data_IF_465649818056
#
_entry.id   IF_465649818056
#
_cell.length_a   1.000
_cell.length_b   1.000
_cell.length_c   1.000
_cell.angle_alpha   90.00
_cell.angle_beta   90.00
_cell.angle_gamma   90.00
#
_symmetry.space_group_name_H-M   'P 1'
#
loop_
_entity.id
_entity.type
_entity.pdbx_description
1 polymer ?
#
# COMPACT_ATOMS: atom_id res chain seq x y z
N UNK A 1 -21.85 -15.27 -4.88
CA UNK A 1 -21.13 -15.62 -3.86
C UNK A 1 -19.92 -15.33 -4.34
N UNK A 2 -18.62 -14.87 -4.02
CA UNK A 2 -17.78 -14.57 -4.54
C UNK A 2 -16.89 -16.07 -4.59
N UNK A 3 -16.57 -16.38 -5.56
CA UNK A 3 -15.85 -17.58 -5.46
C UNK A 3 -15.17 -18.06 -4.82
N UNK A 4 -14.95 -19.02 -4.37
CA UNK A 4 -13.66 -19.41 -2.80
C UNK A 4 -12.34 -19.25 -3.88
N UNK A 5 -11.46 -18.59 -3.08
CA UNK A 5 -9.93 -18.45 -3.77
C UNK A 5 -9.17 -19.76 -3.37
N UNK A 6 -8.52 -21.00 -4.39
CA UNK A 6 -7.45 -22.11 -3.62
C UNK A 6 -6.53 -21.32 -3.35
N UNK A 7 -6.20 -21.05 -2.18
CA UNK A 7 -5.34 -20.44 -1.40
C UNK A 7 -3.84 -21.50 -1.99
N UNK A 8 -2.92 -21.07 -1.96
CA UNK A 8 -1.53 -22.18 -2.23
C UNK A 8 -1.58 -23.05 -1.07
N UNK A 9 -0.79 -23.95 -0.99
CA UNK A 9 -0.94 -24.83 -0.08
C UNK A 9 -1.78 -25.65 1.12
N UNK A 10 -2.98 -25.62 0.30
CA UNK A 10 -4.48 -25.91 1.60
C UNK A 10 -4.54 -24.83 2.31
N UNK A 11 -4.30 -23.45 2.30
CA UNK A 11 -3.87 -22.13 2.99
C UNK A 11 -6.03 -21.68 2.65
N UNK A 12 -6.15 -21.20 3.74
CA UNK A 12 -8.06 -20.92 3.87
C UNK A 12 -8.30 -19.18 4.06
N UNK A 13 -6.98 -18.60 3.89
CA UNK A 13 -6.72 -17.14 4.09
C UNK A 13 -5.92 -16.53 3.45
N UNK A 14 -5.48 -15.26 2.56
CA UNK A 14 -4.09 -14.79 2.22
C UNK A 14 -4.23 -13.39 3.60
N UNK A 15 -3.14 -12.89 4.32
CA UNK A 15 -3.15 -12.02 4.51
C UNK A 15 -1.33 -11.26 4.34
N UNK A 16 -1.31 -9.95 4.13
CA UNK A 16 0.09 -9.50 4.02
C UNK A 16 -0.32 -7.50 4.47
N UNK A 17 0.80 -6.78 4.75
CA UNK A 17 1.08 -5.85 5.23
C UNK A 17 1.61 -4.80 4.29
N UNK A 18 1.06 -3.99 3.32
CA UNK A 18 2.04 -2.77 2.63
C UNK A 18 2.41 -1.79 4.26
N UNK A 19 3.71 -1.48 4.30
CA UNK A 19 4.18 -0.61 5.30
C UNK A 19 4.78 0.88 4.60
N UNK A 20 3.81 1.65 4.98
CA UNK A 20 4.42 3.05 3.79
C UNK A 20 5.34 4.03 5.26
N UNK A 21 6.45 4.26 4.32
CA UNK A 21 7.36 4.93 4.96
C UNK A 21 7.48 6.53 5.75
N UNK A 22 6.77 6.68 5.89
CA UNK A 22 6.39 7.84 6.42
C UNK A 22 6.93 8.06 8.06
N UNK A 23 7.38 9.00 8.60
CA UNK A 23 8.31 9.30 9.62
C UNK A 23 9.05 7.72 10.26
N UNK A 24 9.31 7.09 9.25
CA UNK A 24 9.75 5.60 9.77
C UNK A 24 11.24 6.04 10.56
N UNK A 25 11.82 5.36 11.47
CA UNK A 25 13.18 5.14 11.99
C UNK A 25 13.67 4.11 12.26
N UNK A 26 14.80 3.66 11.90
CA UNK A 26 14.94 2.32 12.10
C UNK A 26 15.11 1.46 12.96
N UNK A 27 15.12 1.96 14.36
CA UNK A 27 15.23 1.29 15.50
C UNK A 27 13.90 0.64 15.75
N UNK A 28 12.73 1.80 15.61
CA UNK A 28 11.47 0.97 15.23
C UNK A 28 11.17 -0.25 14.15
N UNK A 29 11.66 0.05 13.33
CA UNK A 29 11.32 -0.91 11.97
C UNK A 29 11.94 -2.06 13.02
N UNK A 30 13.00 -2.56 12.97
CA UNK A 30 14.10 -3.09 13.26
C UNK A 30 12.66 -4.22 14.30
N UNK A 31 12.05 -3.44 15.43
CA UNK A 31 11.74 -4.66 16.26
C UNK A 31 10.18 -5.31 15.70
N UNK A 32 9.82 -4.13 15.13
CA UNK A 32 8.38 -4.74 13.85
C UNK A 32 8.71 -5.65 13.21
N UNK A 33 9.75 -5.61 12.41
CA UNK A 33 10.18 -6.38 11.61
C UNK A 33 11.06 -7.76 11.58
N UNK A 34 11.31 -7.57 12.83
CA UNK A 34 11.56 -8.76 13.67
C UNK A 34 10.47 -10.12 13.85
N UNK A 35 9.46 -8.81 14.71
CA UNK A 35 8.38 -9.64 15.44
C UNK A 35 7.99 -10.37 14.12
N UNK A 36 7.43 -9.57 13.20
CA UNK A 36 6.78 -10.43 11.74
C UNK A 36 7.63 -11.38 11.29
N UNK A 37 9.03 -11.48 11.22
CA UNK A 37 10.19 -13.03 10.90
C UNK A 37 10.06 -13.45 11.82
N UNK A 38 9.88 -13.62 13.34
CA UNK A 38 9.95 -14.63 14.29
C UNK A 38 8.29 -15.13 14.21
N UNK A 39 7.28 -14.82 13.67
CA UNK A 39 6.25 -15.23 13.53
C UNK A 39 5.49 -15.51 11.94
N UNK A 40 6.69 -15.55 10.96
CA UNK A 40 6.82 -16.17 9.51
C UNK A 40 5.96 -15.00 8.56
N UNK A 41 5.35 -13.87 9.12
CA UNK A 41 4.69 -12.96 8.12
C UNK A 41 5.82 -11.84 7.21
N UNK A 42 5.60 -12.74 6.33
CA UNK A 42 6.27 -11.91 4.75
C UNK A 42 5.72 -10.90 4.48
N UNK A 43 6.09 -9.76 4.03
CA UNK A 43 5.34 -8.71 4.30
C UNK A 43 5.87 -7.47 3.57
N UNK A 44 5.49 -6.13 3.01
CA UNK A 44 6.33 -5.78 2.26
C UNK A 44 6.53 -4.15 2.58
N UNK A 45 7.48 -3.58 2.70
CA UNK A 45 8.06 -2.82 3.31
C UNK A 45 8.46 -1.44 1.85
N UNK A 46 7.39 -0.18 1.99
CA UNK A 46 7.95 0.39 1.17
C UNK A 46 9.28 1.61 1.51
N UNK A 47 9.88 2.39 0.51
CA UNK A 47 11.25 3.26 0.92
C UNK A 47 11.10 4.41 0.09
N UNK A 48 11.65 5.42 0.61
CA UNK A 48 12.10 6.55 -0.10
C UNK A 48 13.60 6.47 -0.59
N UNK A 49 13.84 6.44 -2.18
CA UNK A 49 15.05 6.55 -2.73
C UNK A 49 16.47 7.31 -1.79
N UNK A 50 15.68 8.97 -2.02
CA UNK A 50 16.80 9.95 -1.64
C UNK A 50 15.61 10.74 -0.18
N UNK A 51 17.01 11.40 0.08
CA UNK A 51 16.29 12.28 1.11
C UNK A 51 15.82 13.56 0.77
N UNK A 52 14.62 14.59 1.07
CA UNK A 52 14.64 15.49 0.66
C UNK A 52 15.20 16.83 1.23
N UNK A 53 14.80 18.04 0.16
CA UNK A 53 15.60 18.89 0.18
C UNK A 53 15.22 20.03 1.56
N UNK A 54 14.00 19.65 2.33
CA UNK A 54 13.65 20.10 3.49
C UNK A 54 12.99 19.02 4.16
N UNK A 55 13.12 19.19 5.59
CA UNK A 55 12.53 17.92 6.76
C UNK A 55 10.81 18.58 6.34
N UNK A 56 10.02 17.48 6.13
CA UNK A 56 8.48 17.88 6.28
C UNK A 56 7.97 17.21 7.65
N UNK A 57 6.59 16.95 7.99
CA UNK A 57 6.37 16.77 9.80
C UNK A 57 6.34 14.94 9.18
N UNK A 58 6.22 14.41 7.79
CA UNK A 58 6.16 12.78 7.67
C UNK A 58 8.04 12.62 7.00
N UNK A 59 8.99 13.62 7.16
CA UNK A 59 9.91 12.89 7.18
C UNK A 59 10.19 12.14 8.03
N UNK A 60 11.25 10.96 7.42
CA UNK A 60 11.87 9.47 8.04
C UNK A 60 13.27 9.45 7.15
N UNK A 61 13.82 7.99 7.37
CA UNK A 61 14.62 7.68 6.46
C UNK A 61 14.63 7.18 5.52
N UNK A 62 16.01 7.31 4.59
CA UNK A 62 15.91 6.74 3.82
C UNK A 62 16.82 6.19 2.87
N UNK A 63 16.52 5.94 1.76
CA UNK A 63 17.55 4.77 1.16
C UNK A 63 19.65 5.56 0.95
N UNK A 64 19.60 7.10 1.21
CA UNK A 64 20.84 7.25 1.40
C UNK A 64 21.66 7.40 2.69
N UNK A 65 20.69 6.94 3.74
CA UNK A 65 21.05 6.20 4.97
C UNK A 65 21.62 5.21 4.72
N UNK A 66 23.22 4.46 5.01
CA UNK A 66 23.57 3.60 4.97
C UNK A 66 23.45 2.47 5.61
N UNK A 67 22.99 2.34 6.77
CA UNK A 67 22.81 1.57 7.82
C UNK A 67 21.16 1.13 7.73
N UNK A 68 20.18 2.81 7.16
CA UNK A 68 18.80 1.57 7.01
C UNK A 68 19.35 1.19 5.73
N UNK A 69 19.87 1.12 4.87
CA UNK A 69 19.65 0.66 3.52
C UNK A 69 19.95 -0.39 3.78
N UNK A 70 21.25 -1.20 4.30
CA UNK A 70 22.15 -2.52 4.28
C UNK A 70 21.19 -3.23 5.04
N UNK A 71 20.14 -2.65 6.07
CA UNK A 71 18.90 -3.54 7.11
C UNK A 71 17.99 -3.45 5.91
N UNK A 72 17.27 -2.95 5.29
CA UNK A 72 16.65 -3.22 3.86
C UNK A 72 17.16 -3.93 3.04
N UNK A 73 18.42 -4.50 2.79
CA UNK A 73 19.10 -5.49 1.91
C UNK A 73 18.68 -7.01 2.66
N UNK A 74 19.24 -6.50 3.96
CA UNK A 74 18.52 -7.63 4.86
C UNK A 74 17.39 -8.11 5.12
N UNK A 75 16.70 -7.36 5.18
CA UNK A 75 15.27 -7.60 4.63
C UNK A 75 14.10 -8.06 3.23
N UNK A 76 15.37 -8.14 2.57
CA UNK A 76 15.35 -8.46 1.33
C UNK A 76 15.78 -10.05 1.28
N UNK A 77 16.62 -10.02 1.69
CA UNK A 77 16.87 -11.49 1.89
C UNK A 77 16.69 -12.37 2.86
N UNK A 78 15.86 -12.04 3.77
CA UNK A 78 14.63 -12.43 4.77
C UNK A 78 13.60 -13.05 3.87
N UNK A 79 13.44 -12.81 2.98
CA UNK A 79 12.31 -12.64 1.85
C UNK A 79 10.88 -11.67 1.52
N UNK A 80 11.52 -10.16 2.59
CA UNK A 80 10.75 -9.49 2.64
C UNK A 80 10.81 -8.64 0.84
N UNK A 81 9.43 -8.18 0.56
CA UNK A 81 9.54 -7.44 -0.49
C UNK A 81 10.10 -5.88 0.12
N UNK A 82 10.18 -4.98 -0.89
CA UNK A 82 10.88 -3.84 -1.13
C UNK A 82 10.25 -3.28 -2.03
N UNK A 83 8.83 -2.16 -1.13
CA UNK A 83 8.03 -0.96 -2.88
C UNK A 83 8.44 -0.33 -2.81
N UNK A 84 7.92 0.70 -3.44
CA UNK A 84 8.08 2.24 -3.40
C UNK A 84 7.03 2.82 -3.08
N UNK A 85 7.84 4.15 -2.39
CA UNK A 85 6.67 5.20 -1.66
C UNK A 85 6.97 6.49 -2.61
N UNK A 86 6.73 7.10 -3.55
CA UNK A 86 7.47 8.16 -4.20
C UNK A 86 9.25 8.13 -4.52
N UNK A 87 9.80 8.87 -4.65
CA UNK A 87 11.21 9.32 -4.75
C UNK A 87 11.84 9.56 -3.28
N UNK A 88 10.86 10.49 -2.77
CA UNK A 88 11.43 11.05 -1.77
C UNK A 88 9.99 11.70 -0.84
N UNK A 89 9.62 12.47 0.56
CA UNK A 89 9.15 12.80 1.44
C UNK A 89 8.51 14.11 0.67
N UNK A 90 8.69 14.64 -0.25
CA UNK A 90 8.33 16.05 -0.84
C UNK A 90 8.21 15.75 -2.54
N UNK A 91 7.32 16.48 -2.93
CA UNK A 91 7.31 16.72 -4.40
C UNK A 91 8.34 16.57 -5.10
N UNK A 92 8.86 15.66 -6.36
CA UNK A 92 9.58 15.24 -7.00
C UNK A 92 9.33 15.56 -8.62
N UNK A 93 10.27 16.38 -9.25
CA UNK A 93 9.95 16.45 -10.47
C UNK A 93 10.51 15.88 -11.52
N UNK A 94 10.04 15.61 -12.37
CA UNK A 94 10.49 14.27 -13.15
C UNK A 94 12.04 13.78 -13.44
N UNK A 95 12.51 14.90 -13.35
CA UNK A 95 13.86 14.21 -13.51
C UNK A 95 14.48 13.52 -12.26
N UNK A 96 14.29 13.75 -11.14
CA UNK A 96 14.60 13.12 -9.73
C UNK A 96 13.57 12.07 -9.73
N UNK A 97 12.75 11.54 -10.09
CA UNK A 97 11.59 10.84 -10.36
C UNK A 97 12.21 9.36 -10.93
N UNK A 98 13.14 10.02 -11.92
CA UNK A 98 13.94 8.98 -12.74
C UNK A 98 14.57 8.92 -12.47
N UNK A 99 15.87 9.54 -11.75
CA UNK A 99 16.50 9.29 -11.04
C UNK A 99 16.79 8.20 -9.90
N UNK A 100 15.41 8.40 -9.12
CA UNK A 100 15.38 7.36 -7.53
C UNK A 100 14.94 5.71 -8.13
N UNK A 101 14.11 5.89 -9.50
CA UNK A 101 13.71 4.38 -9.93
C UNK A 101 15.27 3.72 -10.54
N UNK A 102 15.98 4.40 -11.76
CA UNK A 102 17.16 3.94 -11.58
C UNK A 102 18.03 3.47 -10.47
N UNK A 103 18.02 4.56 -9.19
CA UNK A 103 18.42 3.83 -7.91
C UNK A 103 17.99 2.89 -7.25
N UNK A 104 16.69 2.81 -7.44
CA UNK A 104 16.24 1.57 -6.96
C UNK A 104 16.61 0.04 -7.39
N UNK A 105 16.17 0.03 -8.92
CA UNK A 105 16.73 -0.84 -9.85
C UNK A 105 18.37 -1.26 -9.75
N UNK A 106 19.07 0.00 -9.45
CA UNK A 106 20.73 -0.16 -9.14
C UNK A 106 20.53 -1.21 -8.18
N UNK A 107 20.18 -0.83 -6.69
CA UNK A 107 20.52 -1.16 -5.21
C UNK A 107 19.77 -2.68 -5.22
N UNK A 108 18.04 -2.54 -5.96
CA UNK A 108 17.63 -3.98 -5.49
C UNK A 108 17.86 -4.83 -6.44
N UNK A 109 18.15 -4.45 -7.73
CA UNK A 109 18.28 -5.56 -8.77
C UNK A 109 17.04 -5.98 -9.48
N UNK A 110 16.08 -5.43 -9.15
CA UNK A 110 14.92 -5.21 -9.84
C UNK A 110 13.91 -3.51 -9.88
N UNK A 111 12.83 -3.91 -10.97
CA UNK A 111 12.04 -2.68 -10.71
C UNK A 111 10.64 -3.19 -9.62
N UNK A 112 10.85 -1.69 -9.02
CA UNK A 112 9.81 -1.64 -7.92
C UNK A 112 7.96 -2.65 -8.14
N UNK A 113 8.03 -3.88 -7.35
CA UNK A 113 7.15 -4.29 -8.42
C UNK A 113 5.75 -3.43 -7.53
N UNK A 114 5.63 -3.16 -6.85
CA UNK A 114 4.61 -2.05 -6.13
C UNK A 114 4.58 -0.67 -5.47
N UNK A 115 4.24 0.14 -5.13
CA UNK A 115 3.90 1.07 -4.88
C UNK A 115 2.40 1.87 -4.22
N UNK A 116 2.58 2.74 -3.30
CA UNK A 116 1.97 3.35 -3.18
C UNK A 116 2.29 4.90 -2.89
N UNK A 117 1.30 5.94 -3.21
CA UNK A 117 1.14 7.44 -4.14
C UNK A 117 1.99 7.80 -2.00
N UNK A 118 2.76 8.92 -1.65
CA UNK A 118 2.67 9.43 -0.33
C UNK A 118 1.62 10.88 -0.46
N UNK A 119 1.00 10.92 0.49
CA UNK A 119 -0.15 12.21 0.13
C UNK A 119 0.58 13.90 0.20
N UNK A 120 1.31 13.93 0.48
CA UNK A 120 1.99 15.39 0.13
C UNK A 120 2.61 15.62 -1.31
N UNK A 121 3.19 14.75 -1.96
CA UNK A 121 3.74 14.73 -3.48
C UNK A 121 2.98 15.10 -3.93
N UNK A 122 3.23 16.50 -5.26
CA UNK A 122 2.48 16.49 -6.35
C UNK A 122 2.02 15.52 -7.74
N UNK A 123 3.22 14.86 -7.47
CA UNK A 123 3.82 13.87 -8.40
C UNK A 123 3.02 12.53 -8.62
N UNK A 124 1.90 12.41 -7.82
CA UNK A 124 1.43 11.97 -7.14
C UNK A 124 0.12 10.90 -8.38
N UNK A 125 0.50 9.73 -8.96
CA UNK A 125 0.23 9.05 -9.80
C UNK A 125 -1.93 8.85 -9.59
N UNK A 126 -2.48 9.73 -10.56
CA UNK A 126 -4.28 10.02 -10.27
C UNK A 126 -4.71 9.59 -9.09
N UNK A 127 -3.89 10.46 -7.62
CA UNK A 127 -4.16 10.66 -6.75
C UNK A 127 -5.39 11.88 -5.87
N UNK A 128 -5.93 11.93 -5.05
CA UNK A 128 -6.81 12.84 -4.31
C UNK A 128 -8.67 12.14 -5.56
N UNK A 129 -8.87 13.70 -5.60
CA UNK A 129 -9.95 13.82 -6.22
C UNK A 129 -9.89 12.69 -8.26
N UNK A 130 -8.85 12.67 -8.74
CA UNK A 130 -8.31 12.16 -9.74
C UNK A 130 -8.71 10.39 -9.93
N UNK A 131 -8.68 10.08 -8.28
CA UNK A 131 -9.10 8.41 -7.89
C UNK A 131 -10.58 7.88 -7.94
N UNK A 132 -11.53 9.27 -8.12
CA UNK A 132 -12.90 9.10 -8.41
C UNK A 132 -13.54 9.85 -10.04
N UNK A 133 -14.27 9.60 -10.21
CA UNK A 133 -15.08 9.79 -11.65
C UNK A 133 -16.31 10.91 -11.74
N UNK A 134 -16.99 11.26 -12.84
CA UNK A 134 -18.27 12.15 -12.81
C UNK A 134 -18.53 12.63 -11.13
N UNK A 135 -19.85 12.27 -11.13
CA UNK A 135 -20.45 12.82 -9.75
C UNK A 135 -20.09 12.27 -8.51
N UNK A 136 -19.37 11.81 -8.80
CA UNK A 136 -18.33 10.91 -7.39
C UNK A 136 -17.02 11.99 -6.88
N UNK A 137 -16.71 12.55 -7.95
CA UNK A 137 -15.65 13.32 -8.05
C UNK A 137 -15.81 14.80 -7.79
N UNK A 138 -17.13 14.97 -8.34
CA UNK A 138 -17.56 16.50 -7.57
C UNK A 138 -18.09 16.19 -6.37
N UNK A 139 -18.79 15.12 -5.11
CA UNK A 139 -19.09 15.39 -4.19
C UNK A 139 -17.76 15.08 -3.57
N UNK A 140 -16.96 14.19 -3.82
CA UNK A 140 -15.05 14.13 -3.12
C UNK A 140 -14.90 15.85 -3.14
N UNK A 141 -14.76 16.42 -4.26
CA UNK A 141 -14.41 17.70 -4.42
C UNK A 141 -15.21 18.64 -3.17
N UNK A 142 -16.40 18.78 -3.14
CA UNK A 142 -17.16 19.12 -1.76
C UNK A 142 -16.96 18.94 -0.29
N UNK A 143 -16.62 17.65 -0.36
CA UNK A 143 -16.17 16.98 0.76
C UNK A 143 -14.83 17.16 1.67
N UNK A 144 -13.82 17.25 0.37
CA UNK A 144 -12.45 17.95 0.49
C UNK A 144 -12.21 19.98 0.22
N UNK A 145 -13.74 20.50 -0.09
CA UNK A 145 -13.28 21.69 0.24
C UNK A 145 -12.59 22.07 -1.14
N UNK A 146 -12.65 21.47 -2.15
CA UNK A 146 -12.03 21.48 -3.50
C UNK A 146 -10.26 21.74 -2.88
N UNK A 147 -9.78 21.54 -1.99
CA UNK A 147 -8.11 21.67 -1.21
C UNK A 147 -7.32 20.77 -2.14
N UNK A 148 -7.46 19.96 -2.67
CA UNK A 148 -7.13 18.92 -3.64
C UNK A 148 -7.03 18.87 -5.30
N UNK A 149 -8.14 19.36 -5.24
CA UNK A 149 -8.53 18.81 -6.61
C UNK A 149 -7.63 19.48 -7.96
N UNK A 150 -6.67 19.67 -7.71
CA UNK A 150 -5.54 20.20 -9.00
C UNK A 150 -4.24 20.13 -8.51
N UNK A 151 -3.78 19.51 -7.23
CA UNK A 151 -2.99 19.15 -6.40
C UNK A 151 -1.69 18.06 -6.91
N UNK A 152 -2.30 16.98 -7.74
CA UNK A 152 -2.06 16.04 -7.93
C UNK A 152 -1.63 15.57 -9.53
N UNK A 153 -0.25 15.85 -10.09
CA UNK A 153 -0.10 16.04 -11.81
C UNK A 153 0.46 15.17 -12.30
N UNK A 154 1.31 13.83 -11.20
CA UNK A 154 1.94 12.76 -11.90
C UNK A 154 1.67 11.98 -13.43
N UNK A 155 0.33 12.32 -13.47
CA UNK A 155 -0.48 11.38 -14.62
C UNK A 155 -0.57 12.55 -15.77
N UNK A 156 -0.33 14.01 -15.33
CA UNK A 156 -1.11 14.90 -16.50
C UNK A 156 0.65 15.73 -17.31
N UNK A 157 0.68 14.99 -18.72
CA UNK A 157 1.66 15.13 -19.40
C UNK A 157 2.17 16.63 -19.52
N UNK A 158 1.47 17.57 -19.30
CA UNK A 158 1.77 19.24 -19.61
C UNK A 158 2.72 19.56 -18.25
N UNK A 159 2.88 18.77 -17.26
CA UNK A 159 2.95 19.32 -15.90
C UNK A 159 4.73 18.92 -15.85
N UNK A 160 5.23 19.48 -14.90
CA UNK A 160 7.08 19.26 -14.83
C UNK A 160 6.48 18.13 -13.50
N UNK A 161 5.84 17.75 -12.74
CA UNK A 161 5.55 16.61 -12.26
C UNK A 161 5.24 15.05 -12.80
N UNK A 162 5.12 15.11 -14.21
CA UNK A 162 4.80 14.19 -15.01
C UNK A 162 5.56 13.13 -14.73
N UNK A 163 5.38 11.32 -14.61
CA UNK A 163 5.59 10.55 -15.04
C UNK A 163 5.20 9.28 -15.16
N UNK A 164 3.90 9.50 -15.39
CA UNK A 164 3.29 8.79 -15.18
C UNK A 164 3.65 7.23 -16.79
N UNK A 165 4.77 7.50 -18.03
CA UNK A 165 5.16 6.89 -19.10
C UNK A 165 6.44 6.16 -17.99
N UNK A 166 6.82 6.47 -16.93
CA UNK A 166 7.84 5.76 -15.98
C UNK A 166 7.06 5.14 -15.29
N UNK A 167 6.39 5.25 -14.58
CA UNK A 167 5.14 4.61 -13.48
C UNK A 167 4.88 3.29 -14.49
N UNK A 168 4.28 3.38 -15.82
CA UNK A 168 4.19 2.22 -16.69
C UNK A 168 5.14 1.40 -16.98
N UNK A 169 6.10 1.89 -17.31
CA UNK A 169 7.59 1.40 -17.18
C UNK A 169 7.51 0.68 -16.17
N UNK A 170 7.98 0.97 -14.97
CA UNK A 170 8.63 0.42 -14.22
C UNK A 170 7.60 -0.53 -12.70
N UNK A 171 6.37 0.19 -12.66
CA UNK A 171 5.82 -0.27 -11.54
C UNK A 171 4.26 -1.38 -12.05
N UNK A 172 4.47 -2.33 -11.37
CA UNK A 172 3.42 -3.60 -12.05
C UNK A 172 2.07 -2.94 -11.45
N UNK A 173 2.30 -2.85 -9.51
CA UNK A 173 0.80 -2.82 -8.84
C UNK A 173 0.89 -1.34 -8.23
N UNK A 174 -0.09 -0.81 -8.49
CA UNK A 174 -0.36 0.41 -7.53
C UNK A 174 -1.25 1.22 -6.32
N UNK A 175 -1.51 1.18 -5.53
CA UNK A 175 -2.50 1.15 -4.48
C UNK A 175 -3.53 1.88 -4.76
N UNK A 176 -4.17 2.27 -4.91
CA UNK A 176 -5.84 3.12 -5.16
C UNK A 176 -6.69 3.07 -3.60
N UNK A 177 -7.49 2.36 -3.47
CA UNK A 177 -8.23 2.45 -2.27
C UNK A 177 -8.15 2.19 -1.02
N UNK A 178 -8.21 2.82 0.06
CA UNK A 178 -8.01 2.10 1.38
C UNK A 178 -9.61 1.89 1.99
N UNK A 179 -10.11 1.04 2.98
CA UNK A 179 -11.28 0.63 3.11
C UNK A 179 -10.84 0.16 4.52
N UNK A 180 -11.91 0.18 5.41
CA UNK A 180 -11.99 -0.19 6.48
C UNK A 180 -12.09 -1.68 7.28
N UNK A 181 -13.08 -2.68 6.50
CA UNK A 181 -12.87 -4.37 6.03
C UNK A 181 -11.56 -4.67 6.14
N UNK A 182 -11.58 -5.86 7.36
CA UNK A 182 -10.54 -6.54 6.93
C UNK A 182 -9.89 -7.48 5.88
N UNK A 183 -11.33 -8.10 5.47
CA UNK A 183 -10.84 -8.22 3.87
C UNK A 183 -11.00 -7.28 3.06
N UNK A 184 -9.85 -7.01 2.37
CA UNK A 184 -10.01 -6.02 1.02
C UNK A 184 -10.24 -7.06 0.25
N UNK A 185 -10.25 -8.23 -0.14
CA UNK A 185 -10.29 -8.91 -1.42
C UNK A 185 -11.99 -8.91 -1.82
N UNK A 186 -12.80 -8.46 -0.64
CA UNK A 186 -14.32 -8.43 -0.45
C UNK A 186 -14.80 -7.56 -1.05
N UNK A 187 -13.96 -6.16 -0.85
CA UNK A 187 -14.61 -4.99 -0.82
C UNK A 187 -13.93 -4.56 -2.20
N UNK A 188 -12.69 -5.27 -3.42
CA UNK A 188 -12.17 -5.27 -4.43
C UNK A 188 -12.25 -6.31 -5.15
N UNK A 189 -13.50 -7.00 -5.29
CA UNK A 189 -13.43 -8.35 -5.56
C UNK A 189 -12.60 -8.95 -7.13
N UNK A 190 -12.52 -8.05 -7.81
CA UNK A 190 -11.23 -8.14 -8.68
C UNK A 190 -9.87 -7.61 -9.22
N UNK A 191 -9.83 -7.00 -7.77
CA UNK A 191 -8.39 -7.20 -7.55
C UNK A 191 -7.17 -7.86 -7.85
N UNK A 192 -5.99 -7.56 -7.91
CA UNK A 192 -5.56 -6.48 -9.57
C UNK A 192 -6.46 -6.52 -10.51
N UNK A 193 -6.69 -4.80 -10.93
CA UNK A 193 -7.31 -4.64 -12.20
C UNK A 193 -7.01 -3.37 -12.91
N UNK A 194 -6.90 -3.78 -14.14
CA UNK A 194 -7.04 -2.27 -15.11
C UNK A 194 -7.88 -1.38 -15.16
N UNK A 195 -7.90 -0.54 -15.43
CA UNK A 195 -8.75 0.77 -15.39
C UNK A 195 -7.78 1.93 -16.87
N UNK A 196 -8.77 1.39 -17.99
CA UNK A 196 -8.35 1.95 -19.24
C UNK A 196 -8.29 3.76 -19.57
N UNK A 197 -8.87 4.09 -18.18
CA UNK A 197 -9.16 5.91 -17.77
C UNK A 197 -8.23 6.05 -17.28
N UNK A 198 -7.50 5.15 -16.89
CA UNK A 198 -6.06 5.58 -16.09
C UNK A 198 -4.75 4.97 -17.23
N UNK A 199 -4.28 5.28 -18.18
CA UNK A 199 -3.54 4.53 -18.73
C UNK A 199 -1.64 4.13 -17.89
N UNK A 200 -1.54 5.51 -17.36
CA UNK A 200 -0.57 5.38 -16.58
C UNK A 200 0.12 4.33 -15.81
N UNK A 201 -1.18 3.06 -15.44
CA UNK A 201 -1.03 2.38 -14.00
C UNK A 201 -1.03 1.32 -14.74
N UNK A 202 -0.56 -0.02 -14.72
CA UNK A 202 -0.51 -1.52 -15.19
C UNK A 202 -1.64 -1.92 -14.39
N UNK A 203 -1.52 -2.10 -13.20
CA UNK A 203 -2.85 -2.55 -12.78
C UNK A 203 -2.99 -2.02 -10.66
N UNK A 204 -4.42 -1.86 -10.76
CA UNK A 204 -4.92 -1.12 -9.74
C UNK A 204 -4.90 -2.08 -8.09
N UNK A 205 -4.43 -1.90 -6.70
CA UNK A 205 -5.02 -2.44 -5.76
C UNK A 205 -5.80 -1.91 -4.87
N UNK A 206 -6.39 -2.40 -3.68
CA UNK A 206 -7.09 -1.98 -2.72
C UNK A 206 -6.14 -2.57 -1.33
N UNK A 207 -7.20 -1.72 -0.73
CA UNK A 207 -6.20 -2.14 1.06
C UNK A 207 -6.85 -1.93 1.82
N UNK A 208 -6.71 -2.63 3.08
CA UNK A 208 -7.50 -2.36 4.21
C UNK A 208 -6.91 -1.17 5.53
N UNK A 209 -7.84 -0.81 5.81
CA UNK A 209 -7.39 0.55 6.94
C UNK A 209 -6.61 0.16 7.89
N UNK A 210 -5.21 0.44 8.42
CA UNK A 210 -4.67 0.42 9.82
C UNK A 210 -3.53 1.40 9.48
N UNK A 211 -3.52 2.73 9.31
CA UNK A 211 -2.58 4.03 9.39
C UNK A 211 -1.57 4.02 10.43
N UNK A 212 -2.52 3.71 11.64
CA UNK A 212 -1.50 3.59 12.86
C UNK A 212 -1.45 2.42 13.79
N UNK A 213 -0.95 2.63 14.95
CA UNK A 213 -1.26 1.35 15.73
C UNK A 213 -2.80 0.84 16.16
N UNK A 214 -3.32 1.89 16.27
CA UNK A 214 -4.80 2.07 16.90
C UNK A 214 -5.88 1.34 15.60
N UNK A 215 -5.65 2.03 14.56
CA UNK A 215 -6.54 1.39 13.66
C UNK A 215 -5.77 0.05 13.07
N UNK A 216 -4.68 -0.30 13.05
CA UNK A 216 -4.47 -1.98 12.84
C UNK A 216 -5.16 -2.42 13.68
N UNK A 217 -4.99 -2.21 15.06
CA UNK A 217 -5.64 -3.40 16.01
C UNK A 217 -6.92 -3.17 16.19
N UNK A 218 -7.73 -2.28 15.96
CA UNK A 218 -9.18 -2.59 15.26
C UNK A 218 -9.61 -3.23 14.07
N UNK A 219 -8.57 -2.82 13.46
CA UNK A 219 -8.89 -3.76 11.81
C UNK A 219 -8.51 -5.66 11.93
N UNK A 220 -7.73 -5.84 12.68
CA UNK A 220 -7.08 -6.91 13.04
C UNK A 220 -7.35 -7.60 14.20
N UNK A 221 -8.70 -7.30 14.84
CA UNK A 221 -9.05 -7.81 15.88
C UNK A 221 -9.63 -9.05 15.83
N UNK A 222 -9.39 -9.88 16.90
CA UNK A 222 -9.48 -11.48 16.87
C UNK A 222 -11.11 -12.07 16.29
N UNK A 223 -11.73 -10.75 16.52
CA UNK A 223 -13.36 -11.24 15.34
C UNK A 223 -12.85 -10.94 13.92
N UNK A 224 -12.22 -10.21 13.58
CA UNK A 224 -11.95 -10.10 12.21
C UNK A 224 -10.86 -11.25 11.68
N UNK A 225 -9.89 -11.57 12.57
CA UNK A 225 -9.51 -12.46 11.96
C UNK A 225 -9.99 -13.70 11.76
N UNK A 226 -11.32 -14.25 12.53
CA UNK A 226 -12.15 -15.03 12.46
C UNK A 226 -12.89 -15.07 10.95
N UNK A 227 -13.45 -14.12 11.06
CA UNK A 227 -14.33 -13.72 9.88
C UNK A 227 -13.34 -13.51 8.40
N UNK A 228 -12.03 -12.95 8.56
CA UNK A 228 -11.25 -13.20 7.44
C UNK A 228 -10.76 -14.88 6.95
N UNK A 229 -10.87 -15.74 7.91
CA UNK A 229 -10.52 -17.33 7.14
C UNK A 229 -12.03 -17.42 7.19
N UNK A 230 -12.84 -17.78 8.20
CA UNK A 230 -14.21 -18.11 7.29
C UNK A 230 -14.59 -17.61 6.08
N UNK A 231 -14.44 -16.68 6.08
CA UNK A 231 -14.78 -15.44 4.49
C UNK A 231 -13.52 -16.44 3.51
N UNK A 232 -12.57 -16.58 4.01
CA UNK A 232 -11.55 -17.53 2.54
C UNK A 232 -10.72 -16.17 1.86
N UNK A 233 -10.46 -15.39 2.42
CA UNK A 233 -10.61 -13.83 1.85
C UNK A 233 -8.88 -13.44 1.91
N UNK A 234 -9.07 -12.23 1.18
CA UNK A 234 -7.15 -11.58 1.49
C UNK A 234 -7.23 -10.06 2.19
N UNK A 235 -6.62 -9.85 2.96
CA UNK A 235 -6.37 -8.37 3.57
C UNK A 235 -5.30 -8.03 2.59
N UNK A 236 -4.89 -6.74 2.60
CA UNK A 236 -4.20 -6.47 2.45
C UNK A 236 -3.82 -4.95 3.02
N UNK A 237 -3.11 -5.13 4.27
CA UNK A 237 -2.73 -4.13 5.42
C UNK A 237 -2.14 -3.07 4.85
N UNK A 238 -2.83 -1.82 4.90
CA UNK A 238 -1.87 -0.43 4.75
C UNK A 238 -1.54 -0.04 6.16
N UNK A 239 -0.36 -0.05 5.83
CA UNK A 239 0.19 0.91 8.00
C UNK A 239 0.94 1.70 7.94
N UNK A 240 1.55 2.51 8.86
CA UNK A 240 2.67 3.42 9.27
C UNK A 240 3.20 2.64 10.88
N UNK A 241 4.35 1.74 10.26
CA UNK A 241 4.97 1.56 11.39
C UNK A 241 5.51 2.14 12.53
N UNK A 242 5.92 3.49 11.84
CA UNK A 242 6.67 4.31 12.88
C UNK A 242 4.99 5.18 13.53
N UNK A 243 4.01 4.93 13.48
CA UNK A 243 2.66 5.45 14.29
C UNK A 243 2.42 4.50 15.43
N UNK A 244 2.73 4.52 16.72
CA UNK A 244 2.61 4.29 17.77
C UNK A 244 2.94 2.12 18.09
N UNK A 245 3.61 1.98 16.75
CA UNK A 245 3.31 0.67 17.18
C UNK A 245 5.26 0.16 17.91
N UNK A 246 5.58 0.90 17.84
CA UNK A 246 6.71 1.32 19.50
C UNK A 246 6.82 2.22 19.97
N UNK A 247 6.78 2.05 21.36
CA UNK A 247 6.78 3.15 22.31
C UNK A 247 8.22 2.96 23.45
N UNK A 248 8.72 3.77 23.39
CA UNK A 248 10.05 3.69 24.36
C UNK A 248 10.90 2.45 24.35
N UNK A 249 11.12 1.93 22.64
CA UNK A 249 11.61 1.14 22.48
C UNK A 249 11.48 -0.31 22.83
N UNK A 250 10.26 -0.11 23.19
CA UNK A 250 9.21 -1.84 23.20
C UNK A 250 8.04 -1.72 22.22
N UNK A 251 7.89 -2.83 21.43
CA UNK A 251 6.47 -3.22 21.05
C UNK A 251 5.14 -3.08 21.69
N UNK A 252 4.25 -2.32 21.12
CA UNK A 252 3.24 -2.78 21.37
C UNK A 252 2.36 -3.96 21.28
N UNK A 253 2.03 -4.60 22.81
CA UNK A 253 1.45 -5.80 23.33
C UNK A 253 0.54 -6.11 22.76
N UNK A 254 -0.55 -5.05 22.42
CA UNK A 254 -1.76 -5.68 21.86
C UNK A 254 -1.56 -5.62 20.47
N UNK A 255 -0.35 -4.83 19.50
CA UNK A 255 -0.21 -5.73 18.11
C UNK A 255 0.44 -7.52 18.12
N UNK A 256 1.89 -7.29 19.38
CA UNK A 256 2.07 -8.78 19.32
C UNK A 256 1.21 -9.60 19.56
N UNK A 257 0.63 -9.64 20.72
CA UNK A 257 -0.65 -10.53 20.81
C UNK A 257 -1.76 -10.73 19.42
N UNK A 258 -1.96 -9.75 19.26
CA UNK A 258 -2.98 -10.22 17.81
C UNK A 258 -1.97 -10.55 16.36
N UNK A 259 -1.20 -10.29 16.47
CA UNK A 259 -0.02 -11.10 14.98
C UNK A 259 0.32 -12.50 15.97
N UNK A 260 0.67 -12.84 17.27
CA UNK A 260 0.82 -14.18 17.40
C UNK A 260 -0.38 -15.05 17.20
N UNK A 261 -1.74 -14.49 17.59
CA UNK A 261 -2.94 -15.48 16.98
C UNK A 261 -2.76 -15.44 15.99
N UNK A 262 -2.54 -14.80 14.63
CA UNK A 262 -2.92 -14.45 13.16
C UNK A 262 -1.83 -15.58 12.63
N UNK A 263 -0.88 -15.90 13.29
CA UNK A 263 0.40 -16.59 12.73
C UNK A 263 -0.20 -18.25 12.83
N UNK A 264 -0.91 -18.48 14.20
CA UNK A 264 -1.16 -19.61 14.30
C UNK A 264 -2.03 -20.14 13.47
N UNK A 265 -2.90 -19.05 12.48
CA UNK A 265 -4.22 -19.18 11.50
C UNK A 265 -3.67 -20.24 10.25
N UNK A 266 -4.18 -20.90 9.68
CA UNK A 266 -4.26 -21.37 8.39
C UNK A 266 -4.17 -19.83 7.05
N UNK A 267 -3.18 -19.19 7.41
CA UNK A 267 -3.24 -18.00 6.32
C UNK A 267 -2.17 -18.44 5.55
N UNK A 268 -2.13 -17.54 4.17
CA UNK A 268 -1.29 -17.39 3.79
C UNK A 268 -0.46 -16.22 4.12
N UNK A 269 0.76 -15.73 3.98
CA UNK A 269 2.09 -14.95 4.84
C UNK A 269 2.79 -14.23 4.06
N UNK A 270 2.39 -13.95 2.75
CA UNK A 270 3.37 -13.18 1.98
C UNK A 270 3.54 -11.46 1.33
N UNK A 271 4.38 -11.18 0.17
CA UNK A 271 4.60 -9.89 0.26
C UNK A 271 3.47 -9.64 -0.68
N UNK A 272 3.07 -8.28 -0.32
CA UNK A 272 1.98 -7.98 -1.68
C UNK A 272 1.69 -8.19 -2.99
N UNK A 273 3.22 -8.25 -4.04
CA UNK A 273 3.04 -8.34 -5.31
C UNK A 273 3.06 -10.10 -5.76
N UNK A 274 3.89 -10.93 -4.26
CA UNK A 274 3.17 -12.43 -4.59
C UNK A 274 2.07 -12.88 -4.45
N UNK A 275 1.33 -12.03 -3.29
CA UNK A 275 -0.35 -11.75 -3.12
C UNK A 275 -1.19 -11.55 -4.30
N UNK A 276 -0.55 -10.01 -5.13
CA UNK A 276 -1.25 -9.77 -6.29
C UNK A 276 -1.42 -10.41 -7.54
N UNK A 277 0.24 -11.08 -7.71
CA UNK A 277 0.55 -11.91 -9.00
C UNK A 277 -0.47 -13.22 -8.92
N UNK A 278 -0.52 -13.72 -7.80
CA UNK A 278 -1.63 -15.42 -7.58
C UNK A 278 -2.93 -14.85 -7.98
N UNK A 279 -3.61 -13.62 -7.31
CA UNK A 279 -4.69 -13.33 -7.54
C UNK A 279 -4.79 -12.47 -8.74
N UNK A 280 -3.85 -12.39 -9.59
CA UNK A 280 -3.96 -12.32 -11.21
C UNK A 280 -4.30 -13.73 -11.56
N UNK A 281 -4.02 -14.79 -11.48
CA UNK A 281 -3.98 -15.81 -12.56
C UNK A 281 -4.96 -16.15 -11.99
N UNK A 282 -5.47 -16.52 -10.84
CA UNK A 282 -6.68 -16.88 -10.25
C UNK A 282 -8.27 -16.35 -10.44
N UNK A 283 -7.71 -15.09 -10.52
CA UNK A 283 -9.20 -14.26 -10.95
C UNK A 283 -9.63 -13.66 -12.23
N UNK A 284 -8.12 -14.01 -13.54
CA UNK A 284 -7.94 -13.80 -14.54
C UNK A 284 -8.00 -12.22 -14.32
N UNK A 285 -7.15 -11.75 -13.55
CA UNK A 285 -7.33 -10.28 -13.89
C UNK A 285 -8.16 -9.11 -15.18
N UNK A 286 -8.72 -8.58 -15.39
CA UNK A 286 -9.96 -8.26 -15.94
C UNK A 286 -9.81 -6.72 -15.94
N UNK A 287 -9.67 -6.01 -17.44
CA UNK A 287 -10.32 -4.70 -17.31
C UNK A 287 -11.53 -4.56 -16.08
N UNK A 288 -11.44 -3.30 -15.68
CA UNK A 288 -12.52 -2.82 -14.79
C UNK A 288 -13.82 -2.12 -15.52
N UNK A 289 -14.40 -2.80 -15.86
CA UNK A 289 -16.16 -1.92 -16.84
C UNK A 289 -16.50 -1.01 -16.12
N UNK A 290 -17.25 0.55 -16.45
CA UNK A 290 -17.66 1.07 -16.24
C UNK A 290 -18.78 1.12 -14.84
N UNK A 291 -19.65 0.02 -14.94
CA UNK A 291 -20.45 -0.21 -13.70
C UNK A 291 -19.66 -0.53 -12.60
N UNK A 292 -18.48 -1.64 -12.39
CA UNK A 292 -17.53 -1.77 -11.39
C UNK A 292 -17.09 -0.85 -10.86
N UNK A 293 -16.52 -0.02 -12.03
CA UNK A 293 -15.91 1.48 -11.15
C UNK A 293 -16.49 2.76 -10.52
N UNK A 294 -17.45 2.77 -10.88
CA UNK A 294 -18.67 3.29 -10.56
C UNK A 294 -19.41 2.99 -8.63
N UNK A 295 -19.24 1.43 -8.78
CA UNK A 295 -19.90 0.72 -7.22
C UNK A 295 -18.48 0.52 -6.64
N UNK A 296 -17.45 0.42 -7.18
CA UNK A 296 -16.12 0.62 -6.27
C UNK A 296 -15.67 2.28 -5.46
N UNK A 297 -15.99 3.02 -6.38
CA UNK A 297 -15.80 4.64 -6.23
C UNK A 297 -16.88 4.87 -5.16
N UNK A 298 -18.53 4.26 -5.33
CA UNK A 298 -19.13 4.50 -4.45
C UNK A 298 -18.79 4.11 -2.76
N UNK A 299 -18.81 2.63 -3.30
CA UNK A 299 -18.05 1.88 -1.73
C UNK A 299 -16.89 2.67 -0.94
N UNK A 300 -15.86 2.84 -1.75
CA UNK A 300 -14.56 3.87 -1.17
C UNK A 300 -15.32 4.75 -0.36
N UNK A 301 -16.23 5.98 -1.04
CA UNK A 301 -16.75 7.11 -0.31
C UNK A 301 -17.69 6.89 0.88
N UNK A 302 -18.36 5.68 0.72
CA UNK A 302 -19.28 5.53 2.05
C UNK A 302 -18.16 5.30 3.12
N UNK A 303 -17.05 4.49 2.86
CA UNK A 303 -15.97 4.27 3.68
C UNK A 303 -15.31 5.55 4.58
N UNK A 304 -15.25 6.20 3.32
CA UNK A 304 -14.52 7.55 4.07
C UNK A 304 -15.36 8.80 4.61
N UNK A 305 -16.51 8.66 4.08
CA UNK A 305 -17.27 9.39 4.74
C UNK A 305 -17.42 9.07 6.27
N UNK A 306 -17.73 7.73 6.30
CA UNK A 306 -17.97 6.86 7.81
C UNK A 306 -17.06 6.87 8.69
N UNK A 307 -15.28 6.39 8.47
CA UNK A 307 -14.43 6.69 9.20
C UNK A 307 -13.54 7.60 9.10
N UNK A 308 -13.68 8.81 8.14
CA UNK A 308 -12.90 9.78 8.07
C UNK A 308 -11.54 9.64 7.60
N UNK A 309 -11.19 7.70 6.65
CA UNK A 309 -10.19 7.54 6.01
C UNK A 309 -9.33 8.08 5.01
N UNK A 310 -8.31 7.82 4.86
CA UNK A 310 -7.23 8.78 3.79
C UNK A 310 -7.75 8.32 2.45
#
# INVERSE_FOLDING_TARGET
MQPKIPWPNNKQFAFTIFDDTDRANLKDNQLVYQCLNELNFKTTKSVWMTDGNKPTKDSGVTCDDKIYLNWLLELKNKGFEIGYHNTTYHSSYRQEIKEGLEKFVKIFNHSPAVMANHSANQENIYWGSHRVSGSRRAIYNILTRFKKNKFYKGHNESSPYFWGDLCRKHITYVRNFVFSDINTLKCCPFMPYRDLTKPYVNYWFASSEGNNVKMFNKCVSDKNQDRLEEEGGACIMYTHFADGFCQNGELSEKFKKQMKRLSKKNGWFVPVSTLLDFLKKEIKAQEINPKQRRALEWKWLFDKLILGST
#
